data_IF_731444546862
#
_entry.id   IF_731444546862
#
_cell.length_a   1.000
_cell.length_b   1.000
_cell.length_c   1.000
_cell.angle_alpha   90.00
_cell.angle_beta   90.00
_cell.angle_gamma   90.00
#
_symmetry.space_group_name_H-M   'P 1'
#
loop_
_entity.id
_entity.type
_entity.pdbx_description
1 polymer ?
#
# COMPACT_ATOMS: atom_id res chain seq x y z
N UNK A 1 -0.76 -35.10 -0.49
CA UNK A 1 -0.53 -34.31 1.07
C UNK A 1 -1.95 -33.09 0.72
N UNK A 2 -3.12 -33.41 1.06
CA UNK A 2 -3.82 -31.95 0.70
C UNK A 2 -3.15 -30.63 1.42
N UNK A 3 -2.82 -29.82 0.97
CA UNK A 3 -2.27 -28.62 1.15
C UNK A 3 -3.42 -27.78 1.91
N UNK A 4 -3.09 -27.20 3.37
CA UNK A 4 -4.73 -26.77 3.68
C UNK A 4 -4.68 -25.22 3.15
N UNK A 5 -5.60 -24.61 2.64
CA UNK A 5 -6.03 -22.89 1.85
C UNK A 5 -4.98 -22.04 2.22
N UNK A 6 -4.74 -21.11 2.05
CA UNK A 6 -4.53 -19.88 2.75
C UNK A 6 -5.37 -19.07 2.06
N UNK A 7 -5.69 -18.82 4.17
CA UNK A 7 -6.90 -17.43 3.74
C UNK A 7 -5.52 -15.90 3.69
N UNK A 8 -6.10 -15.40 3.14
CA UNK A 8 -6.11 -13.90 2.23
C UNK A 8 -6.72 -13.21 3.21
N UNK A 9 -6.66 -12.48 4.54
CA UNK A 9 -7.23 -11.25 5.09
C UNK A 9 -6.77 -10.07 4.48
N UNK A 10 -7.67 -8.99 4.27
CA UNK A 10 -7.62 -7.99 3.98
C UNK A 10 -8.30 -6.76 4.18
N UNK A 11 -8.27 -5.38 4.01
CA UNK A 11 -9.51 -4.18 4.56
C UNK A 11 -10.32 -4.29 3.16
N UNK A 12 -10.94 -3.51 3.33
CA UNK A 12 -12.38 -3.22 2.20
C UNK A 12 -12.04 -3.89 0.66
N UNK A 13 -11.62 -3.38 -0.15
CA UNK A 13 -12.05 -3.89 -1.68
C UNK A 13 -10.86 -3.98 -1.76
N UNK A 14 -10.33 -5.23 -2.54
CA UNK A 14 -9.01 -5.58 -3.34
C UNK A 14 -8.77 -4.86 -4.96
N UNK A 15 -10.25 -4.52 -5.61
CA UNK A 15 -10.20 -3.44 -6.58
C UNK A 15 -9.83 -2.45 -6.25
N UNK A 16 -9.68 -1.79 -5.47
CA UNK A 16 -9.08 -0.22 -4.96
C UNK A 16 -8.01 -0.27 -5.93
N UNK A 17 -7.46 1.08 -6.13
CA UNK A 17 -6.52 1.65 -6.98
C UNK A 17 -5.12 1.86 -6.67
N UNK A 18 -4.72 1.17 -5.46
CA UNK A 18 -3.89 1.47 -4.60
C UNK A 18 -2.13 0.10 -5.02
N UNK A 19 -1.47 0.65 -4.68
CA UNK A 19 0.12 -0.05 -5.05
C UNK A 19 0.16 -1.55 -3.93
N UNK A 20 -0.94 -1.26 -3.00
CA UNK A 20 -0.92 -2.31 -1.61
C UNK A 20 -1.65 -3.36 -1.98
N UNK A 21 -3.12 -3.02 -2.57
CA UNK A 21 -3.78 -3.83 -3.25
C UNK A 21 -3.83 -4.61 -4.57
N UNK A 22 -3.05 -4.12 -5.60
CA UNK A 22 -2.15 -4.16 -6.66
C UNK A 22 -1.85 -5.36 -6.49
N UNK A 23 -0.78 -5.13 -6.03
CA UNK A 23 0.37 -6.40 -5.03
C UNK A 23 -0.61 -7.75 -4.37
N UNK A 24 -1.67 -7.14 -3.48
CA UNK A 24 -2.56 -8.66 -3.16
C UNK A 24 -2.82 -9.48 -4.13
N UNK A 25 -3.79 -8.50 -5.25
CA UNK A 25 -4.17 -9.45 -6.32
C UNK A 25 -3.46 -10.64 -7.04
N UNK A 26 -2.61 -9.62 -7.70
CA UNK A 26 -1.01 -10.46 -8.05
C UNK A 26 -0.61 -11.37 -7.39
N UNK A 27 -0.06 -11.45 -5.81
CA UNK A 27 -0.11 -12.63 -5.02
C UNK A 27 -0.89 -13.47 -5.03
N UNK A 28 -1.95 -13.19 -4.76
CA UNK A 28 -3.77 -14.12 -4.78
C UNK A 28 -3.25 -14.75 -6.41
N UNK A 29 -3.30 -14.20 -7.08
CA UNK A 29 -3.75 -14.82 -8.51
C UNK A 29 -2.41 -15.71 -8.72
N UNK A 30 -0.98 -15.29 -8.11
CA UNK A 30 0.06 -15.84 -8.81
C UNK A 30 0.17 -17.51 -7.90
N UNK A 31 -0.68 -17.67 -6.88
CA UNK A 31 -0.51 -18.53 -5.32
C UNK A 31 -1.37 -19.49 -5.93
N UNK A 32 -2.56 -19.04 -6.35
CA UNK A 32 -3.54 -19.66 -7.31
C UNK A 32 -3.00 -20.85 -8.62
N UNK A 33 -2.00 -19.68 -9.37
CA UNK A 33 -1.50 -20.39 -10.99
C UNK A 33 -0.57 -21.33 -10.22
N UNK A 34 0.06 -21.61 -8.81
CA UNK A 34 0.90 -22.62 -8.58
C UNK A 34 -0.15 -23.11 -7.69
N UNK A 35 -1.28 -23.41 -7.88
CA UNK A 35 -1.85 -24.58 -7.26
C UNK A 35 -2.27 -24.54 -5.74
N UNK A 36 -2.13 -23.33 -5.37
CA UNK A 36 -1.98 -22.73 -4.02
C UNK A 36 -3.88 -22.18 -3.82
N UNK A 37 -4.68 -23.58 -2.91
CA UNK A 37 -6.23 -22.80 -2.82
C UNK A 37 -5.71 -21.39 -1.64
N UNK A 38 -6.54 -20.38 -2.13
CA UNK A 38 -6.64 -18.59 -1.81
C UNK A 38 -7.94 -18.42 -1.22
N UNK A 39 -8.22 -18.60 -0.36
CA UNK A 39 -9.84 -18.06 0.41
C UNK A 39 -9.18 -16.65 0.79
N UNK A 40 -9.80 -15.19 0.02
CA UNK A 40 -10.15 -14.04 0.44
C UNK A 40 -10.60 -13.87 1.77
N UNK A 41 -10.71 -13.05 2.63
CA UNK A 41 -11.38 -12.24 3.84
C UNK A 41 -11.33 -11.10 3.83
N UNK A 42 -12.42 -10.50 3.26
CA UNK A 42 -12.51 -9.44 3.57
C UNK A 42 -12.88 -8.51 4.34
N UNK A 43 -12.75 -7.66 5.26
CA UNK A 43 -12.75 -6.78 6.55
C UNK A 43 -13.21 -5.43 6.30
N UNK A 44 -13.57 -4.97 7.55
CA UNK A 44 -14.39 -3.47 6.96
C UNK A 44 -13.54 -2.47 6.16
N UNK A 45 -13.80 -1.92 5.46
CA UNK A 45 -12.97 -0.74 4.92
C UNK A 45 -12.52 0.30 5.89
N UNK A 46 -12.95 0.38 7.08
CA UNK A 46 -13.02 1.38 7.67
C UNK A 46 -11.17 1.17 8.29
N UNK A 47 -10.67 0.33 8.11
CA UNK A 47 -9.34 0.12 8.27
C UNK A 47 -8.01 1.01 7.68
N UNK A 48 -7.56 1.59 7.94
CA UNK A 48 -6.53 1.29 9.09
C UNK A 48 -7.14 2.43 10.47
N UNK A 49 -7.99 2.45 10.40
CA UNK A 49 -9.02 3.42 11.70
C UNK A 49 -10.53 2.96 12.10
N UNK A 50 -9.96 1.15 12.46
CA UNK A 50 -11.48 0.92 12.76
C UNK A 50 -12.09 1.32 13.72
N UNK A 51 -13.47 1.22 13.60
CA UNK A 51 -14.32 1.38 14.85
C UNK A 51 -14.85 -0.18 15.70
N UNK A 52 -15.36 0.16 16.77
CA UNK A 52 -15.97 -1.34 17.35
C UNK A 52 -16.47 -2.28 16.35
N UNK A 53 -17.27 -1.74 15.80
CA UNK A 53 -17.99 -2.94 14.86
C UNK A 53 -16.99 -3.30 13.83
N UNK A 54 -16.36 -2.83 13.37
CA UNK A 54 -15.16 -3.32 12.37
C UNK A 54 -14.41 -3.99 12.91
N UNK A 55 -14.12 -3.78 14.38
CA UNK A 55 -13.07 -4.71 15.33
C UNK A 55 -13.87 -6.20 15.54
N UNK A 56 -15.20 -5.97 15.79
CA UNK A 56 -16.26 -6.98 16.08
C UNK A 56 -16.24 -8.19 15.05
N UNK A 57 -17.14 -7.33 13.84
CA UNK A 57 -16.60 -7.82 12.13
C UNK A 57 -15.21 -8.76 11.82
N UNK A 58 -13.92 -8.75 12.11
CA UNK A 58 -12.91 -9.26 12.26
C UNK A 58 -12.52 -10.37 13.31
N UNK A 59 -12.88 -9.93 14.17
CA UNK A 59 -12.85 -10.98 15.57
C UNK A 59 -13.67 -12.17 15.18
N UNK A 60 -15.22 -12.01 14.87
CA UNK A 60 -15.86 -13.07 14.06
C UNK A 60 -15.30 -14.04 12.96
N UNK A 61 -14.94 -12.90 11.47
CA UNK A 61 -14.32 -13.58 10.55
C UNK A 61 -13.07 -14.67 10.80
N UNK A 62 -12.36 -13.97 12.10
CA UNK A 62 -10.79 -14.43 12.05
C UNK A 62 -11.34 -15.96 13.14
N UNK A 63 -12.30 -15.78 13.83
CA UNK A 63 -12.75 -17.03 14.68
C UNK A 63 -13.46 -18.12 13.71
N UNK A 64 -13.83 -18.02 12.72
CA UNK A 64 -14.57 -18.79 12.01
C UNK A 64 -13.57 -19.60 11.00
N UNK A 65 -12.16 -19.19 10.73
CA UNK A 65 -11.34 -19.83 10.53
C UNK A 65 -10.96 -21.02 11.06
N UNK A 66 -10.27 -22.16 10.81
CA UNK A 66 -10.21 -23.35 11.05
C UNK A 66 -9.22 -23.40 11.67
N UNK A 67 -8.82 -24.11 13.26
CA UNK A 67 -7.60 -24.03 13.34
C UNK A 67 -6.43 -24.72 12.94
N UNK A 68 -4.89 -24.10 13.22
CA UNK A 68 -3.57 -24.55 12.36
C UNK A 68 -3.91 -24.01 10.61
N UNK A 69 -5.17 -23.33 10.54
CA UNK A 69 -5.00 -22.77 9.03
C UNK A 69 -3.66 -21.40 9.23
N UNK A 70 -3.55 -21.66 7.75
CA UNK A 70 -2.58 -20.87 7.24
C UNK A 70 -3.10 -19.23 7.08
N UNK A 71 -3.51 -18.30 7.34
CA UNK A 71 -3.59 -16.94 7.42
C UNK A 71 -2.30 -15.95 7.51
N UNK A 72 -2.78 -15.71 5.99
CA UNK A 72 -1.65 -13.89 5.24
C UNK A 72 -2.56 -12.85 5.68
N UNK A 73 -2.35 -11.35 6.42
CA UNK A 73 -3.38 -10.89 6.47
C UNK A 73 -2.68 -9.25 6.39
N UNK A 74 -2.90 -8.66 5.59
CA UNK A 74 -2.60 -7.61 5.67
C UNK A 74 -2.38 -6.40 6.08
N UNK A 75 -1.27 -6.10 6.44
CA UNK A 75 -0.73 -4.86 7.47
C UNK A 75 -1.57 -3.69 8.06
N UNK A 76 -2.31 -3.24 6.62
CA UNK A 76 -3.63 -1.84 7.05
C UNK A 76 -4.42 -2.36 8.04
N UNK A 77 -5.09 -3.98 8.38
CA UNK A 77 -5.84 -4.42 9.20
C UNK A 77 -4.93 -4.91 10.18
N UNK A 78 -4.00 -6.02 10.28
CA UNK A 78 -3.41 -6.75 11.46
C UNK A 78 -2.71 -5.48 12.37
N UNK A 79 -2.15 -4.27 12.05
CA UNK A 79 -1.11 -3.45 12.71
C UNK A 79 -2.16 -2.87 13.41
N UNK A 80 -3.44 -2.71 13.77
CA UNK A 80 -3.99 -2.29 14.51
C UNK A 80 -5.07 -3.02 15.12
N UNK A 81 -5.06 -3.74 15.01
CA UNK A 81 -6.01 -5.18 15.59
C UNK A 81 -5.24 -5.85 17.04
N UNK A 82 -3.84 -5.95 17.17
CA UNK A 82 -3.02 -6.33 18.34
C UNK A 82 -3.93 -7.64 18.98
N UNK A 83 -4.49 -6.59 19.40
CA UNK A 83 -5.39 -7.85 20.60
C UNK A 83 -6.44 -8.69 20.32
N UNK A 84 -6.44 -8.55 18.85
CA UNK A 84 -7.44 -9.84 18.18
C UNK A 84 -6.58 -10.73 17.48
N UNK A 85 -5.29 -10.50 16.96
CA UNK A 85 -4.16 -10.99 16.63
C UNK A 85 -3.65 -12.03 18.06
N UNK A 86 -3.34 -11.23 18.99
CA UNK A 86 -2.84 -12.40 19.58
C UNK A 86 -3.65 -13.27 20.53
N UNK A 87 -4.85 -13.05 20.31
CA UNK A 87 -5.74 -14.12 20.71
C UNK A 87 -6.22 -15.66 19.71
N UNK A 88 -5.76 -14.93 18.25
CA UNK A 88 -5.70 -16.17 17.65
C UNK A 88 -4.29 -16.54 17.01
N UNK A 89 -3.01 -15.99 17.50
CA UNK A 89 -1.86 -16.46 17.63
C UNK A 89 -1.51 -17.92 17.87
N UNK A 90 -2.10 -18.41 18.98
CA UNK A 90 -2.03 -19.70 18.69
C UNK A 90 -2.56 -20.71 18.50
N UNK A 91 -3.81 -20.36 17.80
CA UNK A 91 -4.88 -21.28 16.86
C UNK A 91 -4.78 -21.18 15.18
N UNK A 92 -3.67 -20.26 14.67
CA UNK A 92 -3.50 -19.77 13.12
C UNK A 92 -2.18 -19.87 13.26
N UNK A 93 -1.90 -20.47 11.78
CA UNK A 93 -0.41 -19.87 11.67
C UNK A 93 -0.63 -18.32 10.81
N UNK A 94 -0.12 -17.64 11.43
CA UNK A 94 -0.55 -16.24 11.08
C UNK A 94 1.28 -15.82 10.31
N UNK A 95 0.61 -15.23 8.90
CA UNK A 95 1.92 -14.28 8.08
C UNK A 95 1.41 -13.05 8.57
N UNK A 96 2.03 -11.81 8.28
CA UNK A 96 2.34 -10.73 8.31
C UNK A 96 2.59 -10.23 6.49
N UNK A 97 1.15 -9.03 5.91
CA UNK A 97 2.28 -8.82 4.63
C UNK A 97 2.38 -7.19 5.10
N UNK A 98 3.45 -6.82 5.28
CA UNK A 98 4.07 -5.33 5.51
C UNK A 98 4.28 -4.42 4.48
N UNK A 99 3.31 -3.77 3.75
CA UNK A 99 3.71 -2.96 2.46
C UNK A 99 4.83 -1.79 3.01
N UNK A 100 4.10 -1.47 4.33
CA UNK A 100 4.52 0.02 4.90
C UNK A 100 4.15 -0.14 5.92
N UNK A 101 5.13 0.31 7.05
CA UNK A 101 4.92 0.55 8.86
C UNK A 101 4.16 1.29 8.64
N UNK A 102 2.80 1.36 9.74
CA UNK A 102 1.42 2.13 9.50
C UNK A 102 1.83 3.42 10.75
N UNK A 103 2.76 2.97 11.58
CA UNK A 103 3.82 4.38 12.06
C UNK A 103 4.57 5.25 11.53
N UNK A 104 5.08 4.83 10.46
CA UNK A 104 5.72 6.10 9.69
C UNK A 104 4.82 6.02 8.40
N UNK A 105 3.08 6.28 8.61
CA UNK A 105 2.45 7.30 7.68
C UNK A 105 2.66 8.38 7.79
N UNK A 106 2.91 9.15 6.66
CA UNK A 106 2.70 10.87 6.65
C UNK A 106 1.45 11.36 7.45
N UNK A 107 1.46 12.39 8.52
CA UNK A 107 0.53 12.81 8.86
C UNK A 107 -0.04 13.06 10.15
N UNK A 108 0.92 11.85 10.66
CA UNK A 108 0.79 11.22 12.60
C UNK A 108 1.27 12.28 13.08
N UNK A 109 0.59 12.40 14.20
CA UNK A 109 1.17 13.59 15.34
C UNK A 109 1.97 12.04 16.45
N UNK A 110 2.63 12.49 16.83
CA UNK A 110 3.70 11.61 18.04
C UNK A 110 2.92 10.79 18.58
N UNK A 111 1.54 11.22 19.44
CA UNK A 111 1.08 10.05 19.95
C UNK A 111 0.00 9.25 19.52
N UNK A 112 -0.35 9.33 17.72
CA UNK A 112 -0.58 8.32 16.59
C UNK A 112 0.38 7.44 16.82
N UNK A 113 1.35 7.95 16.16
CA UNK A 113 2.98 7.00 15.49
C UNK A 113 3.10 5.83 16.78
N UNK A 114 3.29 6.74 18.22
CA UNK A 114 3.52 5.27 19.57
C UNK A 114 2.48 4.59 19.05
N UNK A 115 1.04 4.74 19.40
CA UNK A 115 -0.04 4.26 19.19
C UNK A 115 -0.03 2.81 18.39
N UNK A 116 0.05 3.55 17.12
CA UNK A 116 0.06 2.49 15.76
C UNK A 116 1.35 1.54 16.17
N UNK A 117 3.05 1.95 16.37
CA UNK A 117 4.05 1.30 16.32
C UNK A 117 4.15 0.13 17.64
N UNK A 118 3.35 0.43 18.74
CA UNK A 118 2.78 -0.34 20.02
C UNK A 118 2.18 -1.63 19.11
N UNK A 119 0.96 -1.44 18.90
CA UNK A 119 -0.12 -2.14 18.20
C UNK A 119 0.57 -3.03 17.40
N UNK A 120 0.99 -2.39 16.07
CA UNK A 120 1.91 -3.12 14.96
C UNK A 120 2.63 -3.92 15.57
N UNK A 121 4.04 -3.47 16.32
CA UNK A 121 4.82 -4.67 16.75
C UNK A 121 4.04 -5.55 17.27
N UNK A 122 3.18 -5.26 18.23
CA UNK A 122 2.44 -6.29 18.84
C UNK A 122 2.01 -7.61 17.89
N UNK A 123 1.55 -6.90 17.54
CA UNK A 123 0.60 -8.03 16.21
C UNK A 123 1.83 -8.74 14.86
N UNK A 124 3.13 -8.15 14.85
CA UNK A 124 4.13 -8.76 14.28
C UNK A 124 4.66 -9.73 15.04
N UNK A 125 5.04 -9.72 16.57
CA UNK A 125 6.00 -10.20 17.11
C UNK A 125 4.99 -11.67 17.21
N UNK A 126 3.33 -11.47 17.06
CA UNK A 126 2.29 -12.79 17.01
C UNK A 126 2.05 -13.61 15.77
N UNK A 127 2.79 -12.94 14.86
CA UNK A 127 3.35 -13.84 13.22
C UNK A 127 4.44 -14.90 13.45
N UNK A 128 4.51 -15.94 12.21
CA UNK A 128 5.25 -16.91 12.48
C UNK A 128 6.17 -16.38 11.44
N UNK A 129 5.86 -15.44 10.24
CA UNK A 129 6.83 -14.66 9.70
C UNK A 129 6.05 -13.26 8.80
N UNK A 130 6.76 -12.64 8.41
CA UNK A 130 6.34 -11.04 7.80
C UNK A 130 6.81 -11.34 6.52
N UNK A 131 6.14 -11.23 5.68
CA UNK A 131 6.52 -11.04 4.53
C UNK A 131 6.45 -9.16 3.73
N UNK A 132 7.52 -8.76 3.12
CA UNK A 132 7.91 -7.43 2.79
C UNK A 132 8.04 -7.12 1.38
N UNK A 133 7.83 -5.95 1.07
CA UNK A 133 8.09 -5.49 -0.18
C UNK A 133 9.00 -5.20 -0.60
N UNK A 134 10.05 -4.77 0.23
CA UNK A 134 11.54 -4.20 -0.08
C UNK A 134 12.32 -4.22 1.16
N UNK A 135 13.53 -4.49 0.80
CA UNK A 135 14.78 -4.62 1.45
C UNK A 135 14.40 -3.56 2.76
N UNK A 136 14.10 -2.57 2.18
CA UNK A 136 14.33 -1.08 3.20
C UNK A 136 13.44 -1.40 4.21
N UNK A 137 11.63 -1.94 4.21
CA UNK A 137 10.93 -2.08 4.68
C UNK A 137 11.96 -3.51 6.04
N UNK A 138 12.26 -4.26 5.34
CA UNK A 138 12.61 -5.54 6.23
C UNK A 138 13.68 -4.60 7.41
N UNK A 139 14.59 -3.99 7.01
CA UNK A 139 15.73 -3.40 8.04
C UNK A 139 14.72 -2.35 8.52
N UNK A 140 13.90 -1.83 8.82
CA UNK A 140 13.12 -1.03 9.39
C UNK A 140 12.49 -2.13 10.52
N UNK A 141 11.69 -3.36 10.67
CA UNK A 141 11.15 -3.97 10.71
C UNK A 141 12.47 -4.35 11.84
N UNK A 142 13.26 -4.92 11.29
CA UNK A 142 14.48 -5.38 12.00
C UNK A 142 14.78 -4.43 13.08
N UNK A 143 15.05 -3.16 12.91
CA UNK A 143 15.37 -2.31 13.62
C UNK A 143 14.83 -1.24 14.45
N UNK A 144 13.68 -1.10 14.37
CA UNK A 144 12.65 -0.36 14.75
C UNK A 144 11.45 -1.32 15.71
N UNK A 145 11.44 -2.22 15.11
CA UNK A 145 10.32 -3.35 15.90
C UNK A 145 10.81 -4.74 16.12
N UNK A 146 12.28 -4.88 16.35
CA UNK A 146 12.89 -5.88 16.99
C UNK A 146 12.52 -6.97 16.76
N UNK A 147 12.10 -7.27 15.21
CA UNK A 147 11.57 -8.10 14.72
C UNK A 147 13.50 -8.94 13.66
N UNK A 148 13.48 -10.53 14.37
CA UNK A 148 13.96 -11.37 14.05
C UNK A 148 14.36 -11.33 12.28
N UNK A 149 15.54 -11.72 11.82
CA UNK A 149 15.89 -11.28 10.54
C UNK A 149 15.15 -13.36 9.72
N UNK A 150 15.16 -13.78 10.45
CA UNK A 150 15.01 -15.30 9.93
C UNK A 150 13.24 -15.50 9.84
N UNK A 151 12.65 -14.26 10.23
CA UNK A 151 10.98 -14.31 10.31
C UNK A 151 10.58 -13.35 8.77
N UNK A 152 11.49 -12.72 8.82
CA UNK A 152 11.34 -11.35 7.67
C UNK A 152 11.81 -12.01 6.52
N UNK A 153 10.93 -11.96 5.41
CA UNK A 153 10.49 -12.41 3.80
C UNK A 153 10.41 -11.16 3.26
N UNK A 154 11.64 -10.97 2.08
CA UNK A 154 10.98 -10.25 1.17
C UNK A 154 11.01 -10.34 -0.26
N UNK A 155 9.84 -10.14 -0.46
CA UNK A 155 9.14 -10.35 -1.88
C UNK A 155 8.92 -9.14 -2.63
N UNK A 156 9.35 -8.54 -3.37
CA UNK A 156 9.75 -7.41 -3.84
C UNK A 156 8.16 -7.90 -5.23
N UNK A 157 7.51 -6.32 -5.35
CA UNK A 157 6.78 -6.09 -6.31
C UNK A 157 7.54 -6.44 -7.86
N UNK A 158 6.57 -7.46 -8.69
CA UNK A 158 7.20 -8.02 -10.29
C UNK A 158 6.17 -6.65 -11.01
N UNK A 159 6.60 -6.27 -11.86
CA UNK A 159 6.12 -5.56 -12.85
C UNK A 159 5.62 -6.15 -14.46
N UNK A 160 4.85 -6.08 -14.97
CA UNK A 160 4.51 -7.04 -16.44
C UNK A 160 5.46 -6.16 -17.46
N UNK A 161 6.18 -7.14 -18.36
CA UNK A 161 6.75 -6.37 -19.23
C UNK A 161 5.79 -5.62 -20.21
N UNK A 162 6.29 -4.57 -20.65
CA UNK A 162 5.94 -3.58 -21.90
C UNK A 162 6.95 -2.87 -22.65
N UNK A 163 6.08 -2.39 -23.53
CA UNK A 163 7.25 -1.74 -24.83
C UNK A 163 7.53 -0.45 -24.51
N UNK A 164 8.68 -0.31 -24.64
CA UNK A 164 9.39 0.84 -24.32
C UNK A 164 8.54 2.03 -24.99
N UNK A 165 8.69 3.26 -23.76
CA UNK A 165 7.94 3.94 -24.27
C UNK A 165 8.80 5.07 -25.43
N UNK A 166 8.56 5.38 -26.73
CA UNK A 166 9.42 6.13 -27.70
C UNK A 166 10.52 6.93 -27.49
N UNK A 167 9.70 8.03 -26.29
CA UNK A 167 10.61 9.46 -26.09
C UNK A 167 10.83 10.19 -26.91
N UNK A 168 9.59 10.44 -28.00
CA UNK A 168 9.76 11.21 -28.84
C UNK A 168 8.99 13.04 -28.91
N UNK A 169 8.63 12.91 -27.35
CA UNK A 169 7.62 14.49 -26.72
C UNK A 169 8.61 15.64 -26.94
N UNK A 170 7.91 16.79 -27.72
CA UNK A 170 8.41 17.88 -27.98
C UNK A 170 6.80 19.04 -27.57
N UNK A 171 7.48 19.21 -26.54
CA UNK A 171 7.97 19.25 -24.96
C UNK A 171 8.12 17.71 -24.72
N UNK A 172 8.88 17.57 -23.96
CA UNK A 172 8.97 15.83 -22.86
C UNK A 172 7.93 16.22 -22.05
N UNK A 173 7.56 15.11 -22.37
CA UNK A 173 6.25 14.63 -21.36
C UNK A 173 6.62 13.91 -19.66
N UNK A 174 6.96 14.61 -18.27
CA UNK A 174 7.14 13.90 -17.44
C UNK A 174 5.85 13.21 -16.76
N UNK A 175 6.44 12.38 -15.90
CA UNK A 175 4.88 11.11 -16.05
C UNK A 175 5.23 11.07 -14.56
N UNK A 176 4.16 10.97 -13.48
CA UNK A 176 4.21 10.52 -12.08
C UNK A 176 2.91 10.16 -11.90
N UNK A 177 3.00 8.74 -11.44
CA UNK A 177 1.75 7.95 -11.68
C UNK A 177 1.77 7.33 -9.98
N UNK A 178 0.86 8.03 -9.17
CA UNK A 178 0.60 7.47 -7.64
C UNK A 178 -0.46 8.69 -7.08
N UNK A 179 -0.98 8.09 -6.24
CA UNK A 179 -2.51 9.11 -5.24
C UNK A 179 -1.93 10.72 -4.85
N UNK A 180 -2.45 11.22 -5.13
CA UNK A 180 -2.30 12.67 -4.31
C UNK A 180 -2.72 12.33 -2.51
N UNK A 181 -1.75 11.78 -2.31
CA UNK A 181 -1.05 12.04 -0.85
C UNK A 181 0.33 12.75 -0.71
N UNK A 182 0.32 13.11 0.83
CA UNK A 182 1.80 13.90 1.17
C UNK A 182 3.12 12.76 1.09
N UNK A 183 2.83 11.73 1.22
CA UNK A 183 3.65 11.07 1.23
C UNK A 183 4.35 11.10 -0.07
N UNK A 184 3.51 10.97 -0.98
CA UNK A 184 3.69 10.94 -2.45
C UNK A 184 4.80 11.96 -2.92
N UNK A 185 4.79 13.34 -1.60
CA UNK A 185 5.59 14.15 -2.13
C UNK A 185 5.41 14.94 -3.67
N UNK A 186 4.27 15.32 -4.36
CA UNK A 186 3.41 16.18 -5.09
C UNK A 186 3.82 17.55 -4.93
N UNK A 187 3.60 18.14 -3.80
CA UNK A 187 4.32 19.48 -3.68
C UNK A 187 5.51 20.21 -4.05
N UNK A 188 6.75 19.07 -3.30
CA UNK A 188 8.25 19.01 -3.67
C UNK A 188 8.41 18.89 -5.20
N UNK A 189 7.33 17.85 -6.13
CA UNK A 189 8.01 17.89 -7.26
C UNK A 189 7.39 19.22 -8.09
N UNK A 190 6.36 19.40 -7.82
CA UNK A 190 5.99 21.10 -8.37
C UNK A 190 6.89 22.50 -7.98
N UNK A 191 7.51 22.11 -7.00
CA UNK A 191 8.01 23.31 -6.35
C UNK A 191 9.54 23.12 -7.31
N UNK A 192 9.98 22.10 -7.26
CA UNK A 192 11.48 21.44 -8.23
C UNK A 192 10.76 22.39 -10.00
N UNK A 193 9.88 22.03 -10.32
CA UNK A 193 9.03 22.27 -11.94
C UNK A 193 9.06 23.41 -11.61
N UNK A 194 8.61 23.83 -10.57
CA UNK A 194 8.89 25.85 -10.92
C UNK A 194 10.14 26.70 -10.92
N UNK A 195 11.11 25.70 -10.66
CA UNK A 195 12.59 26.18 -11.06
C UNK A 195 12.90 26.31 -12.19
N UNK A 196 12.18 25.37 -12.90
CA UNK A 196 12.71 24.61 -14.53
C UNK A 196 11.99 25.34 -16.09
N UNK A 197 11.09 26.58 -15.57
CA UNK A 197 10.47 27.09 -16.25
C UNK A 197 10.75 27.75 -17.62
N UNK A 198 12.30 27.89 -17.63
CA UNK A 198 13.01 28.64 -19.02
C UNK A 198 13.21 26.80 -20.12
N UNK A 199 13.09 25.83 -19.48
CA UNK A 199 12.76 24.80 -20.28
C UNK A 199 11.23 24.22 -20.36
N UNK A 200 11.70 23.59 -21.85
CA UNK A 200 10.06 23.26 -22.28
C UNK A 200 9.79 21.64 -21.84
N UNK A 201 8.98 21.69 -20.99
CA UNK A 201 8.35 20.44 -20.46
C UNK A 201 6.53 20.21 -19.97
N UNK A 202 6.19 19.43 -19.81
CA UNK A 202 4.63 19.24 -19.97
C UNK A 202 4.89 17.98 -18.51
N UNK A 203 3.86 18.07 -17.42
CA UNK A 203 3.97 16.94 -16.73
C UNK A 203 2.56 16.69 -16.72
N UNK A 204 2.23 14.95 -16.20
CA UNK A 204 0.97 14.41 -16.20
C UNK A 204 1.07 13.73 -14.62
N UNK A 205 0.50 14.39 -13.97
CA UNK A 205 -0.05 13.40 -12.77
C UNK A 205 -1.10 12.52 -12.30
N UNK A 206 -1.07 11.32 -12.73
CA UNK A 206 -1.87 10.23 -12.71
C UNK A 206 -2.10 8.99 -11.72
N UNK A 207 -3.16 9.40 -10.68
CA UNK A 207 -3.78 8.84 -9.35
C UNK A 207 -4.73 9.72 -9.12
N UNK A 208 -5.40 8.93 -7.95
CA UNK A 208 -7.08 9.36 -6.97
C UNK A 208 -6.46 10.28 -6.31
N UNK A 209 -7.83 11.06 -6.12
CA UNK A 209 -7.25 12.20 -5.10
C UNK A 209 -8.36 12.09 -4.04
N UNK A 210 -9.37 10.80 -4.02
CA UNK A 210 -9.94 10.98 -3.21
C UNK A 210 -9.44 10.32 -1.65
N UNK A 211 -8.67 9.71 -1.20
CA UNK A 211 -7.54 9.23 -0.38
C UNK A 211 -7.18 10.80 1.01
N UNK A 212 -7.10 11.62 0.28
CA UNK A 212 -6.20 13.38 0.71
C UNK A 212 -7.22 14.40 -0.21
N UNK A 213 -8.21 14.14 -0.12
CA UNK A 213 -8.53 15.29 -1.18
C UNK A 213 -8.44 17.11 -0.83
N UNK A 214 -8.19 17.48 0.91
CA UNK A 214 -7.65 18.39 0.98
C UNK A 214 -6.33 18.75 0.36
N UNK A 215 -5.81 17.63 0.65
CA UNK A 215 -4.18 17.93 -0.07
C UNK A 215 -4.20 17.79 -1.05
N UNK A 216 -5.22 17.17 -2.42
CA UNK A 216 -5.42 17.36 -3.78
C UNK A 216 -5.49 18.61 -4.13
N UNK A 217 -6.54 19.62 -3.19
CA UNK A 217 -6.65 20.94 -3.64
C UNK A 217 -5.19 21.59 -3.35
N UNK A 218 -4.95 21.87 -2.28
CA UNK A 218 -3.89 21.96 -1.98
C UNK A 218 -2.76 22.06 -3.07
N UNK A 219 -2.24 20.75 -3.53
CA UNK A 219 -1.51 21.06 -4.57
C UNK A 219 -2.05 21.34 -6.07
N UNK A 220 -3.17 21.88 -6.18
CA UNK A 220 -4.36 22.36 -7.89
C UNK A 220 -3.79 24.20 -7.14
N UNK A 221 -3.84 24.38 -6.01
CA UNK A 221 -3.70 25.46 -5.48
C UNK A 221 -2.09 25.96 -5.74
N UNK A 222 -1.37 25.38 -5.17
CA UNK A 222 -0.22 25.49 -5.27
C UNK A 222 0.49 25.59 -6.93
N UNK A 223 0.21 24.52 -7.78
CA UNK A 223 0.17 24.70 -9.20
C UNK A 223 -0.29 26.04 -9.73
N UNK A 224 -1.27 26.41 -9.80
CA UNK A 224 -2.01 27.79 -9.58
C UNK A 224 -1.26 28.79 -9.54
N UNK A 225 -0.79 28.91 -7.89
CA UNK A 225 0.09 29.99 -7.58
C UNK A 225 1.47 29.99 -8.40
N UNK A 226 2.20 29.13 -8.76
CA UNK A 226 3.11 28.99 -9.45
C UNK A 226 3.14 28.79 -11.16
N UNK A 227 1.71 28.92 -11.34
CA UNK A 227 1.62 29.63 -12.68
C UNK A 227 1.59 28.36 -13.81
N UNK A 228 1.89 27.56 -12.90
CA UNK A 228 2.16 25.94 -13.84
C UNK A 228 0.78 25.72 -14.32
N UNK A 229 -0.42 26.17 -14.10
CA UNK A 229 -1.70 25.35 -14.98
C UNK A 229 -1.39 24.75 -16.44
N UNK A 230 -0.70 25.17 -17.14
CA UNK A 230 -0.93 25.33 -18.83
C UNK A 230 0.18 24.18 -18.79
N UNK A 231 1.20 23.43 -17.70
CA UNK A 231 2.48 22.39 -17.63
C UNK A 231 1.81 21.48 -17.14
N UNK A 232 1.07 21.45 -16.19
CA UNK A 232 0.91 20.00 -15.19
C UNK A 232 -0.95 19.89 -15.49
N UNK A 233 -0.55 18.44 -15.60
CA UNK A 233 -2.25 18.10 -15.88
C UNK A 233 -2.46 16.92 -14.72
N UNK A 234 -3.55 17.52 -13.98
CA UNK A 234 -3.53 16.37 -13.18
C UNK A 234 -4.83 15.15 -13.68
N UNK A 235 -4.32 13.91 -13.86
CA UNK A 235 -5.58 13.56 -14.84
C UNK A 235 -6.57 12.39 -13.99
N UNK A 236 -6.15 12.19 -12.68
CA UNK A 236 -6.95 11.51 -11.92
C UNK A 236 -6.61 9.86 -12.20
N UNK A 237 -7.22 8.99 -11.32
CA UNK A 237 -7.33 7.76 -11.53
C UNK A 237 -7.68 7.50 -13.05
N UNK A 238 -6.69 6.48 -13.76
CA UNK A 238 -6.71 5.28 -15.15
C UNK A 238 -6.71 3.88 -14.50
N UNK A 239 -8.01 3.74 -15.41
CA UNK A 239 -7.92 2.05 -15.12
C UNK A 239 -6.53 1.29 -15.56
N UNK A 240 -6.02 1.90 -17.04
CA UNK A 240 -5.25 1.34 -18.10
C UNK A 240 -3.98 2.75 -17.46
N UNK A 241 -2.79 1.89 -17.35
CA UNK A 241 -1.21 3.00 -17.16
C UNK A 241 -0.71 2.88 -18.67
N UNK A 242 -0.67 1.66 -19.33
CA UNK A 242 0.03 1.72 -20.02
C UNK A 242 -0.16 2.90 -21.64
N UNK A 243 -0.77 3.58 -21.73
CA UNK A 243 -0.89 4.39 -22.47
C UNK A 243 0.05 6.12 -22.14
N UNK A 244 -0.15 5.99 -20.42
CA UNK A 244 0.40 7.22 -19.65
C UNK A 244 1.90 6.85 -19.83
N UNK A 245 2.45 5.46 -19.86
CA UNK A 245 3.51 5.50 -19.79
C UNK A 245 4.51 5.21 -21.24
N UNK A 246 3.23 4.55 -22.29
CA UNK A 246 3.97 5.30 -24.11
C UNK A 246 4.10 6.04 -24.00
N UNK A 247 3.33 7.62 -23.93
CA UNK A 247 3.49 9.12 -23.85
C UNK A 247 4.39 9.31 -23.19
N UNK A 248 4.81 8.98 -21.88
CA UNK A 248 6.27 9.90 -21.16
C UNK A 248 7.26 9.73 -21.78
N UNK A 249 8.19 10.61 -21.24
CA UNK A 249 9.83 10.49 -21.61
C UNK A 249 11.27 10.22 -21.13
#
# INVERSE_FOLDING_TARGET
MSTLPLYFVFPGDLDTPTGGYHYDRRLISELRALSKEVIPVALSDRFPTPDQDALVDAEQKLSAIPDDAQVMMDGLAMGVMDQIVSRHARRLCLIALCHHPLSLEAGLNAAQQDALHHSEKRSLHCARATVVTSPHTAEILRTQFDLDTNSILVACPGTDRSEFAPCLGSPPQLLTVASLTRRKAHDVLIESLASLTDLPWQARFVGGDHFDREWAQQLQAQVNQQQLARRIDFVGAVDNLQPEYQQAD
#
